data_IF_844717556829
#
_entry.id   IF_844717556829
#
_cell.length_a   1.000
_cell.length_b   1.000
_cell.length_c   1.000
_cell.angle_alpha   90.00
_cell.angle_beta   90.00
_cell.angle_gamma   90.00
#
_symmetry.space_group_name_H-M   'P 1'
#
loop_
_entity.id
_entity.type
_entity.pdbx_description
1 polymer ?
#
# COMPACT_ATOMS: atom_id res chain seq x y z
N UNK A 1 1.84 39.33 -15.97
CA UNK A 1 0.58 39.39 -15.53
C UNK A 1 0.35 38.08 -15.27
N UNK A 2 0.41 37.05 -14.36
CA UNK A 2 0.23 35.75 -14.17
C UNK A 2 -1.08 35.98 -13.19
N UNK A 3 -2.32 35.30 -14.04
CA UNK A 3 -3.74 35.43 -13.68
C UNK A 3 -3.51 33.80 -12.84
N UNK A 4 -4.02 33.84 -11.40
CA UNK A 4 -4.01 32.98 -10.66
C UNK A 4 -5.57 32.33 -10.66
N UNK A 5 -6.11 31.25 -11.25
CA UNK A 5 -7.37 30.46 -11.46
C UNK A 5 -7.19 29.92 -10.03
N UNK A 6 -8.77 30.45 -9.55
CA UNK A 6 -9.02 29.78 -8.30
C UNK A 6 -10.45 28.34 -8.73
N UNK A 7 -9.71 27.68 -8.58
CA UNK A 7 -11.12 26.42 -8.74
C UNK A 7 -11.77 26.57 -7.53
N UNK A 8 -13.33 26.42 -7.50
CA UNK A 8 -13.97 26.49 -6.33
C UNK A 8 -14.82 25.01 -6.60
N UNK A 9 -14.47 24.38 -5.14
CA UNK A 9 -15.26 23.21 -5.51
C UNK A 9 -16.63 23.00 -4.56
N UNK A 10 -17.58 22.86 -5.35
CA UNK A 10 -18.64 23.02 -4.79
C UNK A 10 -19.22 22.08 -3.89
N UNK A 11 -19.16 21.54 -2.91
CA UNK A 11 -20.15 20.37 -1.67
C UNK A 11 -21.53 20.33 -2.02
N UNK A 12 -22.03 18.91 -2.63
CA UNK A 12 -23.46 19.04 -2.39
C UNK A 12 -23.50 18.31 -1.37
N UNK A 13 -24.03 18.45 -0.58
CA UNK A 13 -24.76 17.85 0.69
C UNK A 13 -26.12 17.65 0.29
N UNK A 14 -25.97 15.76 0.34
CA UNK A 14 -26.69 14.79 0.13
C UNK A 14 -27.65 14.50 1.54
N UNK A 15 -28.77 15.55 1.63
CA UNK A 15 -29.50 15.13 2.78
C UNK A 15 -30.49 14.10 2.92
N UNK A 16 -30.23 12.99 3.47
CA UNK A 16 -30.96 11.89 3.56
C UNK A 16 -31.87 12.34 4.74
N UNK A 17 -32.95 12.26 4.45
CA UNK A 17 -33.99 12.00 5.60
C UNK A 17 -34.82 11.03 6.30
N UNK A 18 -34.24 10.02 7.21
CA UNK A 18 -35.31 8.85 7.19
C UNK A 18 -36.31 9.54 7.98
N UNK A 19 -37.30 9.03 7.12
CA UNK A 19 -38.76 9.05 8.30
C UNK A 19 -38.88 7.76 9.38
N UNK A 20 -39.45 8.21 10.26
CA UNK A 20 -39.80 7.18 11.11
C UNK A 20 -41.02 7.28 11.49
N UNK A 21 -42.27 6.97 11.39
CA UNK A 21 -43.61 6.42 11.79
C UNK A 21 -43.98 6.75 13.00
N UNK A 22 -43.86 7.34 13.53
CA UNK A 22 -45.36 7.30 14.71
C UNK A 22 -44.61 7.57 16.55
N UNK A 23 -45.16 8.76 16.98
CA UNK A 23 -44.20 9.22 17.82
C UNK A 23 -44.43 10.73 18.52
N UNK A 24 -45.74 11.07 19.11
CA UNK A 24 -45.94 12.25 19.59
C UNK A 24 -44.77 12.55 20.28
N UNK A 25 -43.99 13.56 20.60
CA UNK A 25 -42.60 14.05 21.47
C UNK A 25 -42.83 15.44 21.01
N UNK A 26 -43.10 15.88 22.57
CA UNK A 26 -43.08 17.72 22.78
C UNK A 26 -41.94 18.04 22.86
N UNK A 27 -42.06 19.71 22.22
CA UNK A 27 -41.41 20.50 21.50
C UNK A 27 -39.79 20.71 22.86
N UNK A 28 -38.48 19.76 21.90
CA UNK A 28 -37.22 19.98 22.09
C UNK A 28 -36.75 20.65 21.01
N UNK A 29 -36.07 22.16 21.23
CA UNK A 29 -35.44 22.56 20.43
C UNK A 29 -34.11 22.02 20.01
N UNK A 30 -33.81 21.57 18.94
CA UNK A 30 -32.99 20.73 18.35
C UNK A 30 -31.92 21.91 18.07
N UNK A 31 -31.28 21.58 19.23
CA UNK A 31 -30.01 22.21 19.06
C UNK A 31 -28.75 21.58 17.79
N UNK A 32 -28.77 22.32 16.58
CA UNK A 32 -28.10 22.24 15.71
C UNK A 32 -26.38 21.82 16.01
N UNK A 33 -26.07 21.31 15.93
CA UNK A 33 -24.19 21.07 16.61
C UNK A 33 -24.39 21.36 15.29
N UNK A 34 -23.45 22.52 14.66
CA UNK A 34 -22.37 22.40 13.77
C UNK A 34 -21.12 22.03 14.06
N UNK A 35 -21.06 20.51 13.75
CA UNK A 35 -19.53 20.13 13.72
C UNK A 35 -18.52 21.00 12.78
N UNK A 36 -18.35 22.25 13.33
CA UNK A 36 -16.95 22.97 12.98
C UNK A 36 -16.43 22.04 12.36
N UNK A 37 -16.36 22.03 10.70
CA UNK A 37 -14.89 21.28 10.35
C UNK A 37 -13.44 21.79 10.90
N UNK A 38 -12.98 20.88 11.65
CA UNK A 38 -11.35 21.37 12.12
C UNK A 38 -10.71 22.15 11.08
N UNK A 39 -11.04 23.31 10.70
CA UNK A 39 -10.30 23.84 10.13
C UNK A 39 -8.47 24.11 10.75
N UNK A 40 -7.89 22.97 11.01
CA UNK A 40 -7.07 22.60 11.82
C UNK A 40 -5.78 22.82 10.55
N UNK A 41 -5.42 23.68 10.57
CA UNK A 41 -3.78 24.20 10.40
C UNK A 41 -3.28 23.44 9.06
N UNK A 42 -2.90 24.54 7.97
CA UNK A 42 -2.13 24.01 7.09
C UNK A 42 -0.90 23.94 7.45
N UNK A 43 -1.02 23.07 8.76
CA UNK A 43 0.48 21.79 8.62
C UNK A 43 1.11 21.13 7.12
N UNK A 44 1.88 21.46 7.08
CA UNK A 44 2.62 20.98 5.80
C UNK A 44 2.60 19.65 6.65
N UNK A 45 1.86 18.79 6.24
CA UNK A 45 1.78 17.13 6.81
C UNK A 45 3.07 16.28 5.79
N UNK A 46 4.18 16.32 6.24
CA UNK A 46 5.35 15.03 5.53
C UNK A 46 4.87 13.54 5.27
N UNK A 47 3.96 13.69 4.41
CA UNK A 47 3.80 12.10 4.04
C UNK A 47 5.20 11.89 2.82
N UNK A 48 5.69 10.04 3.68
CA UNK A 48 6.62 10.21 3.31
C UNK A 48 6.77 8.17 3.95
N UNK A 49 6.22 7.52 2.84
CA UNK A 49 6.23 5.83 2.87
C UNK A 49 7.59 5.45 1.95
N UNK A 50 7.97 4.40 2.35
CA UNK A 50 9.24 3.58 1.44
C UNK A 50 9.01 2.27 2.01
N UNK A 51 9.05 1.78 1.22
CA UNK A 51 9.44 -0.17 0.29
C UNK A 51 10.54 -0.46 0.84
N UNK A 52 11.18 -0.64 1.86
CA UNK A 52 12.13 -1.51 2.87
C UNK A 52 12.99 -2.57 2.47
N UNK A 53 11.96 -3.42 2.26
CA UNK A 53 12.46 -5.04 2.00
C UNK A 53 11.12 -5.30 1.20
N UNK A 54 11.20 -6.24 0.41
CA UNK A 54 10.49 -7.17 -0.58
C UNK A 54 11.00 -8.67 -0.33
N UNK A 55 10.29 -9.99 0.47
CA UNK A 55 10.91 -11.10 0.14
C UNK A 55 9.98 -11.59 -0.85
N UNK A 56 10.12 -12.53 -1.44
CA UNK A 56 9.25 -13.51 -2.18
C UNK A 56 9.39 -15.17 -2.08
N UNK A 57 8.52 -16.10 -1.83
CA UNK A 57 9.24 -17.47 -1.55
C UNK A 57 7.57 -18.52 -1.97
N UNK A 58 8.19 -19.30 -2.64
CA UNK A 58 9.63 -19.87 -3.67
C UNK A 58 9.79 -19.45 -4.47
N UNK A 59 10.67 -18.88 -4.98
CA UNK A 59 11.28 -18.03 -6.42
C UNK A 59 11.55 -19.34 -7.60
N UNK A 60 11.04 -20.30 -7.62
CA UNK A 60 11.00 -21.66 -8.29
C UNK A 60 9.65 -22.57 -7.85
N UNK A 61 8.77 -21.88 -8.96
CA UNK A 61 7.70 -22.72 -8.44
C UNK A 61 7.04 -23.10 -9.77
N UNK A 62 5.81 -24.16 -9.60
CA UNK A 62 4.66 -24.73 -10.87
C UNK A 62 3.52 -24.10 -11.05
N UNK A 63 3.49 -24.10 -12.28
CA UNK A 63 2.34 -23.26 -12.65
C UNK A 63 1.00 -24.13 -12.14
N UNK A 64 0.10 -22.61 -10.80
CA UNK A 64 -0.52 -23.59 -9.73
C UNK A 64 -0.46 -23.12 -8.99
N UNK A 65 1.01 -23.34 -8.29
CA UNK A 65 1.55 -23.17 -6.88
C UNK A 65 1.26 -21.56 -6.77
N UNK A 66 1.45 -21.35 -5.26
CA UNK A 66 1.11 -19.95 -4.24
C UNK A 66 2.29 -19.47 -4.10
N UNK A 67 2.87 -18.08 -4.52
CA UNK A 67 3.78 -17.51 -4.00
C UNK A 67 3.63 -16.31 -3.17
N UNK A 68 4.00 -16.52 -2.03
CA UNK A 68 4.23 -15.78 -0.78
C UNK A 68 5.30 -14.21 -0.99
N UNK A 69 4.42 -13.12 -0.99
CA UNK A 69 5.26 -12.44 -0.90
C UNK A 69 5.24 -11.51 0.64
N UNK A 70 6.31 -10.92 1.05
CA UNK A 70 6.26 -9.99 2.17
C UNK A 70 6.82 -9.24 2.36
N UNK A 71 6.31 -7.85 2.14
CA UNK A 71 6.50 -6.35 2.39
C UNK A 71 7.01 -5.66 3.55
N UNK A 72 8.03 -5.08 3.58
CA UNK A 72 8.05 -4.20 4.73
C UNK A 72 8.07 -2.75 4.35
N UNK A 73 7.73 -1.80 4.57
CA UNK A 73 6.99 -0.18 4.36
C UNK A 73 7.52 0.07 5.76
N UNK A 74 8.36 1.06 5.16
CA UNK A 74 8.33 2.31 6.95
C UNK A 74 7.73 3.36 6.22
N UNK A 75 6.64 4.17 7.62
CA UNK A 75 6.43 5.25 7.45
C UNK A 75 7.39 5.98 7.82
N UNK A 76 8.09 7.28 7.65
CA UNK A 76 8.46 8.54 8.06
C UNK A 76 8.32 9.48 8.55
N UNK A 77 6.84 9.32 8.13
CA UNK A 77 5.83 10.98 8.30
C UNK A 77 5.59 10.70 9.79
N UNK A 78 4.75 12.13 9.91
CA UNK A 78 3.76 11.86 11.29
C UNK A 78 2.53 11.75 11.07
N UNK A 79 1.34 11.33 11.57
CA UNK A 79 -0.17 11.25 11.29
C UNK A 79 -0.43 9.74 11.22
N UNK A 80 -1.50 9.44 11.26
CA UNK A 80 -2.31 8.21 10.53
C UNK A 80 -2.85 8.45 9.69
N UNK A 81 -3.02 7.62 8.47
CA UNK A 81 -2.95 7.64 7.22
C UNK A 81 -3.50 6.22 7.05
N UNK A 82 -4.26 5.94 5.78
CA UNK A 82 -5.03 4.58 5.46
C UNK A 82 -4.90 4.79 3.73
N UNK A 83 -3.88 4.06 2.91
CA UNK A 83 -3.24 3.99 1.97
C UNK A 83 -3.29 2.21 1.45
N UNK A 84 -2.97 2.19 0.12
CA UNK A 84 -2.71 0.66 -0.57
C UNK A 84 -1.41 0.44 -0.52
N UNK A 85 -0.98 -0.87 -0.43
CA UNK A 85 0.03 -1.52 -0.63
C UNK A 85 -0.59 -2.56 -1.95
N UNK A 86 0.45 -1.99 -2.92
CA UNK A 86 0.26 -3.06 -4.17
C UNK A 86 1.33 -3.74 -4.80
N UNK A 87 1.22 -5.25 -4.68
CA UNK A 87 2.18 -6.11 -5.37
C UNK A 87 2.02 -5.91 -7.17
N UNK A 88 3.55 -6.04 -7.68
CA UNK A 88 3.74 -5.72 -8.51
C UNK A 88 4.09 -7.00 -9.32
N UNK A 89 3.79 -7.63 -10.46
CA UNK A 89 4.36 -8.82 -11.44
C UNK A 89 4.59 -8.09 -12.90
N UNK A 90 5.73 -8.01 -12.98
CA UNK A 90 6.16 -7.73 -14.40
C UNK A 90 5.78 -6.25 -14.28
N UNK A 91 5.96 -5.51 -13.50
CA UNK A 91 5.71 -3.80 -13.42
C UNK A 91 3.30 -3.54 -13.42
N UNK A 92 2.67 -4.69 -13.66
CA UNK A 92 1.56 -4.55 -13.49
C UNK A 92 1.00 -5.12 -12.05
N UNK A 93 0.03 -4.42 -11.56
CA UNK A 93 -0.70 -4.45 -10.45
C UNK A 93 -1.25 -5.96 -10.48
N UNK A 94 -0.97 -6.76 -9.34
CA UNK A 94 -2.01 -8.36 -9.57
C UNK A 94 -2.59 -8.34 -8.22
N UNK A 95 -2.41 -7.44 -7.28
CA UNK A 95 -3.17 -7.80 -5.99
C UNK A 95 -2.88 -6.03 -4.93
N UNK A 96 -4.13 -6.03 -4.21
CA UNK A 96 -3.99 -4.68 -3.47
C UNK A 96 -4.47 -4.90 -1.94
N UNK A 97 -3.80 -4.20 -1.22
CA UNK A 97 -4.14 -4.60 0.54
C UNK A 97 -3.85 -3.07 1.14
N UNK A 98 -5.26 -2.75 1.51
CA UNK A 98 -5.31 -1.22 2.39
C UNK A 98 -4.86 -1.99 3.51
N UNK A 99 -3.99 -0.82 4.30
CA UNK A 99 -3.19 -0.41 5.76
C UNK A 99 -3.65 0.61 6.27
N UNK A 100 -3.05 0.55 7.35
CA UNK A 100 -3.42 2.04 7.68
C UNK A 100 -1.95 2.07 8.97
N UNK A 101 -1.65 3.72 8.46
CA UNK A 101 -0.19 3.47 9.09
C UNK A 101 -0.41 4.69 10.57
N UNK A 102 0.78 4.81 10.93
CA UNK A 102 0.81 6.02 12.35
C UNK A 102 -0.11 6.17 13.48
N UNK A 103 -0.81 4.35 13.84
CA UNK A 103 -1.87 4.24 14.98
C UNK A 103 -1.39 3.91 16.18
N UNK A 104 -0.19 3.49 16.09
CA UNK A 104 0.79 3.50 17.31
C UNK A 104 1.81 4.74 17.30
N UNK A 105 2.00 5.22 18.69
CA UNK A 105 3.41 6.13 18.63
C UNK A 105 4.76 4.90 18.75
N UNK A 106 5.47 5.38 17.77
CA UNK A 106 6.99 4.93 17.46
C UNK A 106 6.67 3.49 16.44
N UNK A 107 5.67 3.00 16.69
CA UNK A 107 5.53 2.06 15.13
C UNK A 107 6.40 3.24 13.35
N UNK A 108 7.27 2.46 13.09
CA UNK A 108 7.79 2.83 11.47
C UNK A 108 7.28 1.75 10.75
N UNK A 109 7.16 0.49 10.79
CA UNK A 109 7.30 -0.55 10.31
C UNK A 109 6.10 -1.03 10.39
N UNK A 110 6.04 -1.47 9.04
CA UNK A 110 4.17 -2.19 8.80
C UNK A 110 5.00 -3.25 7.73
N UNK A 111 4.49 -4.77 7.96
CA UNK A 111 4.60 -5.99 7.43
C UNK A 111 3.25 -6.05 6.94
N UNK A 112 3.43 -6.25 5.91
CA UNK A 112 2.47 -7.31 4.80
C UNK A 112 2.56 -8.28 3.66
N UNK A 113 1.59 -8.97 3.97
CA UNK A 113 1.89 -10.14 2.93
C UNK A 113 0.74 -10.20 1.71
N UNK A 114 1.35 -10.72 0.56
CA UNK A 114 0.35 -11.10 0.23
C UNK A 114 0.83 -12.53 -0.72
N UNK A 115 0.02 -12.90 -1.41
CA UNK A 115 -0.07 -14.45 -2.13
C UNK A 115 -0.46 -14.20 -3.41
N UNK A 116 0.47 -14.59 -4.43
CA UNK A 116 0.43 -14.48 -5.43
C UNK A 116 -0.35 -16.17 -6.28
N UNK A 117 -1.21 -16.11 -6.53
CA UNK A 117 -2.16 -17.51 -7.54
C UNK A 117 -1.69 -17.65 -8.97
N UNK A 118 -1.00 -18.66 -8.83
CA UNK A 118 -0.06 -18.71 -10.53
C UNK A 118 -0.77 -19.35 -11.41
N UNK A 119 -2.09 -20.22 -10.59
CA UNK A 119 -2.90 -20.52 -11.89
C UNK A 119 -3.63 -20.09 -12.86
N UNK A 120 -3.49 -20.52 -14.10
CA UNK A 120 -3.24 -20.02 -15.41
C UNK A 120 -2.44 -18.86 -15.76
N UNK A 121 -1.53 -19.10 -15.08
CA UNK A 121 -0.09 -18.43 -15.44
C UNK A 121 0.67 -19.15 -16.11
N UNK A 122 1.19 -18.27 -17.42
CA UNK A 122 1.83 -19.24 -18.81
C UNK A 122 3.10 -19.79 -17.49
N UNK A 123 4.01 -20.70 -18.07
CA UNK A 123 5.23 -20.73 -17.66
C UNK A 123 6.73 -19.42 -17.93
N UNK A 124 6.85 -19.01 -17.67
CA UNK A 124 8.34 -18.11 -18.09
C UNK A 124 9.25 -17.28 -16.39
N UNK A 125 9.75 -16.33 -16.56
CA UNK A 125 9.80 -15.40 -15.33
C UNK A 125 9.20 -14.32 -15.28
N UNK A 126 9.22 -14.07 -13.75
CA UNK A 126 8.36 -13.02 -13.83
C UNK A 126 9.38 -11.92 -12.72
N UNK A 127 9.34 -10.95 -13.20
CA UNK A 127 9.37 -9.84 -12.38
C UNK A 127 8.40 -9.22 -11.30
N UNK A 128 8.97 -9.71 -9.75
CA UNK A 128 7.82 -9.27 -8.76
C UNK A 128 8.68 -7.96 -8.24
N UNK A 129 7.56 -7.38 -7.56
CA UNK A 129 7.87 -5.78 -6.90
C UNK A 129 6.72 -5.29 -5.91
N UNK A 130 7.03 -4.81 -5.14
CA UNK A 130 5.88 -3.80 -4.10
C UNK A 130 5.99 -2.54 -4.03
N UNK A 131 4.77 -1.56 -4.25
CA UNK A 131 4.70 -0.21 -3.67
C UNK A 131 3.53 0.41 -3.21
N UNK A 132 3.93 1.21 -2.23
CA UNK A 132 3.03 2.22 -1.61
C UNK A 132 2.47 3.17 -1.98
N UNK A 133 1.27 3.47 -2.13
CA UNK A 133 0.76 4.50 -3.51
C UNK A 133 0.28 5.48 -2.18
N UNK A 134 0.90 6.78 -2.06
CA UNK A 134 0.16 7.54 -1.41
C UNK A 134 0.00 8.76 -2.13
N UNK A 135 -0.76 9.83 -1.97
CA UNK A 135 -0.56 11.07 -2.84
C UNK A 135 0.20 12.10 -2.14
N UNK A 136 0.98 12.50 -2.53
CA UNK A 136 1.17 13.94 -1.80
C UNK A 136 3.03 13.60 -1.28
N UNK A 137 3.19 12.57 -1.60
CA UNK A 137 4.41 11.73 -1.02
C UNK A 137 5.34 12.49 -1.21
N UNK A 138 6.73 12.62 -0.18
CA UNK A 138 7.54 13.59 -0.27
C UNK A 138 8.80 12.94 -0.86
N UNK A 139 8.95 11.76 -1.29
CA UNK A 139 9.94 11.31 -1.83
C UNK A 139 9.55 9.82 -2.24
N UNK A 140 8.48 10.22 -3.51
CA UNK A 140 8.04 8.81 -4.46
C UNK A 140 9.07 7.97 -5.20
N UNK A 141 10.52 8.23 -5.09
CA UNK A 141 11.63 7.37 -4.80
C UNK A 141 11.11 5.89 -4.74
N UNK A 142 11.13 6.21 -3.31
CA UNK A 142 11.62 4.82 -2.65
C UNK A 142 10.41 3.90 -2.39
N UNK A 143 8.48 4.84 -2.72
CA UNK A 143 8.05 4.06 -2.61
C UNK A 143 7.32 2.72 -3.26
N UNK A 144 8.40 1.88 -4.27
CA UNK A 144 8.50 1.05 -4.89
C UNK A 144 10.01 0.34 -4.71
N UNK A 145 9.99 -1.15 -5.06
CA UNK A 145 10.99 -2.11 -4.66
C UNK A 145 10.50 -2.77 -5.45
N UNK A 146 11.58 -3.32 -6.45
CA UNK A 146 11.55 -4.41 -7.25
C UNK A 146 12.48 -5.44 -7.18
N UNK A 147 12.08 -7.06 -6.64
CA UNK A 147 13.43 -7.64 -6.63
C UNK A 147 13.81 -8.26 -7.69
N UNK A 148 15.09 -8.26 -7.90
CA UNK A 148 16.70 -8.25 -8.66
C UNK A 148 16.04 -9.85 -9.57
N UNK A 149 16.03 -10.66 -8.09
CA UNK A 149 15.91 -12.29 -9.03
C UNK A 149 14.71 -12.49 -9.44
N UNK A 150 14.60 -12.86 -10.63
CA UNK A 150 13.32 -13.34 -11.10
C UNK A 150 12.53 -14.51 -10.37
N UNK A 151 11.25 -15.09 -10.40
CA UNK A 151 10.17 -16.09 -10.14
C UNK A 151 10.67 -16.60 -11.28
N UNK A 152 10.99 -17.70 -11.69
CA UNK A 152 10.56 -18.65 -12.69
C UNK A 152 9.49 -19.75 -12.42
N UNK A 153 8.62 -19.31 -13.02
CA UNK A 153 7.23 -20.52 -13.18
C UNK A 153 7.59 -21.74 -14.55
N UNK A 154 7.89 -22.70 -13.64
CA UNK A 154 7.81 -23.76 -14.90
C UNK A 154 6.12 -24.47 -14.79
N UNK A 155 6.67 -25.51 -16.11
CA UNK A 155 5.12 -26.06 -16.38
C UNK A 155 4.35 -26.64 -15.33
N UNK A 156 3.04 -26.95 -14.87
CA UNK A 156 2.38 -28.26 -13.89
C UNK A 156 3.14 -29.36 -14.61
N UNK A 157 4.33 -29.87 -13.28
CA UNK A 157 4.79 -31.26 -13.70
C UNK A 157 5.86 -31.51 -14.12
N UNK A 158 6.29 -30.24 -14.59
CA UNK A 158 7.31 -30.20 -15.85
C UNK A 158 8.86 -30.06 -15.00
N UNK A 159 10.12 -29.86 -15.54
CA UNK A 159 11.40 -30.22 -15.07
C UNK A 159 11.58 -28.40 -15.27
N UNK A 160 12.73 -27.50 -13.85
CA UNK A 160 12.90 -26.45 -14.02
C UNK A 160 14.37 -26.55 -14.63
N UNK A 161 14.36 -25.47 -15.80
CA UNK A 161 15.86 -25.02 -16.61
C UNK A 161 16.62 -25.48 -15.40
N UNK A 162 17.41 -26.48 -15.99
CA UNK A 162 18.90 -26.91 -15.59
C UNK A 162 18.90 -27.64 -14.55
N UNK A 163 17.37 -28.17 -14.33
CA UNK A 163 17.68 -29.58 -13.26
C UNK A 163 17.61 -29.03 -11.87
N UNK A 164 17.22 -27.95 -11.64
CA UNK A 164 16.90 -27.24 -10.59
C UNK A 164 15.59 -27.62 -9.91
N UNK A 165 15.32 -27.43 -8.50
CA UNK A 165 13.89 -28.04 -7.80
C UNK A 165 13.56 -26.75 -7.67
N UNK A 166 12.07 -26.64 -7.27
CA UNK A 166 10.85 -26.12 -6.73
C UNK A 166 11.80 -25.61 -4.96
N UNK A 167 11.28 -24.36 -5.47
CA UNK A 167 11.98 -23.67 -3.79
C UNK A 167 12.59 -22.27 -4.25
N UNK A 168 13.62 -21.96 -3.10
CA UNK A 168 14.42 -21.24 -2.58
C UNK A 168 13.45 -19.67 -2.20
N UNK A 169 14.28 -18.92 -2.07
CA UNK A 169 13.50 -17.37 -1.39
C UNK A 169 14.75 -16.32 -2.18
N UNK A 170 14.01 -15.28 -2.42
CA UNK A 170 14.74 -14.10 -2.79
C UNK A 170 14.33 -12.46 -2.22
N UNK A 171 14.95 -11.50 -1.31
CA UNK A 171 14.94 -10.78 -0.56
C UNK A 171 15.60 -9.64 -1.60
N UNK A 172 14.63 -8.27 -1.76
CA UNK A 172 15.53 -7.45 -1.58
C UNK A 172 15.59 -6.42 -1.03
N UNK A 173 16.33 -5.44 -0.54
CA UNK A 173 16.29 -4.74 0.45
C UNK A 173 16.90 -3.53 0.25
N UNK A 174 15.73 -2.34 0.13
CA UNK A 174 16.59 -1.20 -0.26
C UNK A 174 17.69 -0.61 0.67
N UNK A 175 19.20 -0.46 0.01
CA UNK A 175 20.08 -0.06 0.40
C UNK A 175 20.75 1.11 1.39
N UNK A 176 19.44 2.35 1.34
CA UNK A 176 19.46 3.04 2.21
C UNK A 176 18.57 2.60 3.98
N UNK A 177 17.75 1.08 3.73
CA UNK A 177 17.62 0.74 5.16
C UNK A 177 18.50 0.05 5.85
N UNK A 178 18.32 0.54 7.41
CA UNK A 178 19.39 0.08 8.41
C UNK A 178 20.67 1.01 8.28
N UNK A 179 21.09 2.09 7.70
CA UNK A 179 22.02 2.81 7.43
C UNK A 179 21.44 3.74 8.76
N UNK A 180 21.06 3.55 10.01
CA UNK A 180 21.49 4.37 11.21
C UNK A 180 22.88 5.89 10.99
N UNK A 181 22.04 6.74 10.80
CA UNK A 181 22.93 8.08 11.72
C UNK A 181 23.67 7.37 12.22
N UNK A 182 24.74 7.49 12.67
CA UNK A 182 25.60 7.33 13.71
C UNK A 182 26.14 8.94 13.55
N UNK A 183 24.99 9.74 14.32
CA UNK A 183 25.73 11.35 14.42
C UNK A 183 26.79 11.37 15.37
N UNK A 184 27.44 12.05 14.98
CA UNK A 184 28.71 12.57 15.16
C UNK A 184 28.47 13.57 16.37
#
# INVERSE_FOLDING_TARGET
MRGSIRVLWLAVAVLATVAVPGGAVSGGTAKTVLLAGNEGGDGNVNIDLAVRQVTVSPVRAHAGDVIHVEVVIENKAEGMRTTNAELLVNGKVVARQLFTWGMSAGERLYRLSFDWDTRGIPPGEYRIGAQAFVWEDTSPFDNRLDVTQPVVIAPAGGGFPGGEAAGGSATETDPRFGKSRVGG
#
